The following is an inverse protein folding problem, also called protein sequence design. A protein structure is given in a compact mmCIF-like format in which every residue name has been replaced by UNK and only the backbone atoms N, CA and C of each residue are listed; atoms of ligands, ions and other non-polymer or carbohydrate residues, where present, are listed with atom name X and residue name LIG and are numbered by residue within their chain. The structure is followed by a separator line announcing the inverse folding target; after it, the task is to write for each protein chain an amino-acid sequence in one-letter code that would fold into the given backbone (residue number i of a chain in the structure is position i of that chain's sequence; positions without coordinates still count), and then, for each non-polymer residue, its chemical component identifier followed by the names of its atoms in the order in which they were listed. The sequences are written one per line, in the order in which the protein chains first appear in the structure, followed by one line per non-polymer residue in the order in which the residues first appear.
data_IF_520347198794
#
_entry.id   IF_520347198794
#
_cell.length_a   1.000
_cell.length_b   1.000
_cell.length_c   1.000
_cell.angle_alpha   90.00
_cell.angle_beta   90.00
_cell.angle_gamma   90.00
#
_symmetry.space_group_name_H-M   'P 1'
#
loop_
_entity.id
_entity.type
_entity.pdbx_description
1 polymer ?
#
# COMPACT_ATOMS: atom_id res chain seq x y z
N UNK A 1 -3.79 -23.00 -5.31
CA UNK A 1 -2.85 -22.19 -4.47
C UNK A 1 -3.75 -20.60 -4.77
N UNK A 2 -3.78 -19.74 -3.70
CA UNK A 2 -4.69 -18.51 -3.86
C UNK A 2 -3.98 -17.26 -4.14
N UNK A 3 -4.60 -16.46 -4.82
CA UNK A 3 -4.47 -15.09 -5.81
C UNK A 3 -3.31 -14.63 -5.22
N UNK A 4 -3.25 -14.40 -3.62
CA UNK A 4 -2.47 -13.52 -3.15
C UNK A 4 -0.84 -14.06 -3.38
N UNK A 5 -1.01 -15.43 -2.94
CA UNK A 5 0.49 -16.01 -2.96
C UNK A 5 1.02 -16.34 -4.20
N UNK A 6 0.78 -16.08 -5.71
CA UNK A 6 1.05 -16.18 -6.71
C UNK A 6 1.60 -14.59 -6.97
N UNK A 7 0.69 -13.88 -6.89
CA UNK A 7 1.04 -12.58 -6.42
C UNK A 7 2.30 -12.18 -6.05
N UNK A 8 2.18 -12.31 -4.70
CA UNK A 8 3.52 -12.40 -4.10
C UNK A 8 4.43 -13.34 -4.55
N UNK A 9 4.91 -14.41 -5.25
CA UNK A 9 5.82 -14.76 -6.28
C UNK A 9 6.44 -13.55 -7.22
N UNK A 10 5.34 -13.12 -7.81
CA UNK A 10 5.74 -11.92 -8.72
C UNK A 10 6.60 -11.13 -8.43
N UNK A 11 5.61 -10.50 -7.46
CA UNK A 11 6.60 -8.98 -6.44
C UNK A 11 7.56 -9.36 -5.93
N UNK A 12 7.95 -10.77 -5.06
CA UNK A 12 9.62 -11.05 -4.63
C UNK A 12 10.30 -11.26 -5.87
N UNK A 13 10.08 -11.98 -6.84
CA UNK A 13 10.54 -11.86 -8.21
C UNK A 13 11.22 -10.53 -8.89
N UNK A 14 10.12 -9.48 -8.61
CA UNK A 14 11.05 -8.39 -9.25
C UNK A 14 11.12 -6.88 -8.28
N UNK A 15 11.12 -7.81 -6.89
CA UNK A 15 12.11 -7.07 -6.01
C UNK A 15 13.46 -7.78 -6.13
N UNK A 16 13.37 -8.63 -6.05
CA UNK A 16 15.04 -9.59 -5.88
C UNK A 16 16.05 -9.02 -7.47
N UNK A 17 15.42 -8.39 -8.59
CA UNK A 17 16.38 -7.85 -9.05
C UNK A 17 16.80 -6.58 -8.83
N UNK A 18 16.42 -5.77 -7.48
CA UNK A 18 17.31 -4.96 -7.22
C UNK A 18 18.63 -4.87 -6.43
N UNK A 19 19.45 -4.51 -6.69
CA UNK A 19 20.94 -5.22 -6.44
C UNK A 19 21.74 -4.33 -5.36
N UNK A 20 20.80 -3.14 -4.72
CA UNK A 20 21.14 -2.55 -3.61
C UNK A 20 20.31 -3.39 -2.48
N UNK A 21 20.88 -3.98 -2.12
CA UNK A 21 20.07 -5.28 -0.40
C UNK A 21 19.20 -4.33 0.22
N UNK A 22 19.84 -3.00 1.05
CA UNK A 22 19.37 -2.19 1.92
C UNK A 22 18.08 -1.59 1.19
N UNK A 23 17.85 -0.96 0.41
CA UNK A 23 16.80 -0.81 -0.65
C UNK A 23 16.53 -1.87 -0.98
N UNK A 24 15.91 -3.21 -1.08
CA UNK A 24 15.49 -4.43 -1.22
C UNK A 24 14.91 -4.63 -0.01
N UNK A 25 15.57 -4.42 0.92
CA UNK A 25 15.01 -4.98 2.01
C UNK A 25 13.86 -4.19 2.99
N UNK A 26 14.10 -2.92 2.87
CA UNK A 26 13.52 -1.38 2.97
C UNK A 26 11.83 -1.82 1.82
N UNK A 27 12.08 -1.83 0.88
CA UNK A 27 10.86 -2.38 -0.17
C UNK A 27 10.28 -3.40 0.51
N UNK A 28 10.48 -4.56 0.76
CA UNK A 28 10.04 -5.71 1.19
C UNK A 28 9.28 -5.41 2.37
N UNK A 29 9.73 -5.06 3.09
CA UNK A 29 9.21 -4.57 4.81
C UNK A 29 8.12 -3.75 4.25
N UNK A 30 8.31 -3.04 3.24
CA UNK A 30 7.04 -1.65 3.23
C UNK A 30 5.73 -2.34 2.47
N UNK A 31 5.94 -3.09 1.08
CA UNK A 31 5.04 -3.60 0.74
C UNK A 31 4.16 -4.79 1.54
N UNK A 32 4.87 -5.67 1.95
CA UNK A 32 4.57 -6.63 3.29
C UNK A 32 3.59 -5.95 4.28
N UNK A 33 4.45 -5.12 5.30
CA UNK A 33 4.08 -4.38 5.95
C UNK A 33 2.51 -2.99 5.69
N UNK A 34 2.83 -2.96 4.48
CA UNK A 34 1.03 -2.35 3.87
C UNK A 34 -0.09 -3.33 3.80
N UNK A 35 0.55 -4.34 3.08
CA UNK A 35 -0.31 -5.24 2.59
C UNK A 35 -1.00 -5.84 4.01
N UNK A 36 -0.18 -6.67 5.10
CA UNK A 36 -0.93 -6.65 5.99
C UNK A 36 -1.71 -5.67 6.68
N UNK A 37 -1.59 -4.27 6.62
CA UNK A 37 -2.48 -3.26 7.20
C UNK A 37 -3.52 -2.95 6.27
N UNK A 38 -3.70 -2.99 5.48
CA UNK A 38 -4.93 -2.96 4.35
C UNK A 38 -5.42 -4.37 4.35
N UNK A 39 -5.56 -5.37 4.79
CA UNK A 39 -6.24 -6.41 5.09
C UNK A 39 -6.78 -6.24 6.48
N UNK A 40 -6.28 -5.38 7.46
CA UNK A 40 -6.82 -5.42 8.88
C UNK A 40 -7.79 -4.42 8.76
N UNK A 41 -7.33 -2.95 8.05
CA UNK A 41 -8.23 -2.19 7.82
C UNK A 41 -9.62 -2.33 6.71
N UNK A 42 -9.20 -2.97 5.65
CA UNK A 42 -10.13 -3.82 5.30
C UNK A 42 -11.32 -4.47 5.52
N UNK A 43 -11.07 -5.59 6.31
CA UNK A 43 -11.57 -6.53 7.30
C UNK A 43 -12.49 -5.42 8.13
N UNK A 44 -11.75 -4.27 8.70
CA UNK A 44 -12.55 -3.14 10.20
C UNK A 44 -13.74 -2.48 9.26
N UNK A 45 -13.50 -1.99 7.97
CA UNK A 45 -14.33 -1.56 7.20
C UNK A 45 -15.45 -2.48 6.47
N UNK A 46 -15.44 -3.78 6.53
CA UNK A 46 -16.36 -4.48 5.85
C UNK A 46 -15.88 -4.41 3.66
N UNK A 47 -14.65 -4.38 3.85
CA UNK A 47 -14.50 -4.58 2.81
C UNK A 47 -13.44 -5.97 2.31
N UNK A 48 -13.31 -5.76 0.90
CA UNK A 48 -12.49 -7.28 0.71
C UNK A 48 -10.81 -7.30 0.85
N UNK A 49 -11.04 -7.76 1.38
CA UNK A 49 -9.21 -8.07 2.21
C UNK A 49 -8.24 -8.50 1.06
N UNK A 50 -8.92 -9.45 0.43
CA UNK A 50 -7.77 -10.17 -0.43
C UNK A 50 -7.38 -8.93 -1.74
N UNK A 51 -8.50 -7.85 -2.13
CA UNK A 51 -8.27 -7.25 -2.74
C UNK A 51 -7.03 -6.20 -2.51
N UNK A 52 -7.48 -5.45 -1.51
CA UNK A 52 -7.26 -4.62 -0.49
C UNK A 52 -5.41 -4.84 -0.66
N UNK A 53 -5.26 -6.71 0.15
CA UNK A 53 -3.99 -6.75 0.14
C UNK A 53 -3.25 -6.96 -1.26
N UNK A 54 -3.97 -7.18 -2.67
CA UNK A 54 -3.16 -7.32 -3.28
C UNK A 54 -3.07 -6.20 -4.03
N UNK A 55 -3.71 -4.63 -4.27
CA UNK A 55 -3.49 -3.45 -3.70
C UNK A 55 -2.18 -2.78 -3.67
N UNK A 56 -2.07 -3.55 -2.24
CA UNK A 56 -1.25 -2.55 -1.47
C UNK A 56 0.19 -3.69 -1.39
N UNK A 57 0.13 -4.65 -2.00
CA UNK A 57 1.08 -5.81 -2.73
C UNK A 57 1.94 -4.92 -3.84
N UNK A 58 1.19 -4.09 -4.55
CA UNK A 58 1.10 -3.58 -5.94
C UNK A 58 2.16 -1.98 -6.01
N UNK A 59 1.13 -1.30 -4.91
CA UNK A 59 0.81 -0.05 -5.15
C UNK A 59 2.28 0.54 -5.92
N UNK A 60 3.49 0.36 -5.18
CA UNK A 60 4.91 0.95 -5.06
C UNK A 60 5.61 0.08 -6.13
N UNK A 61 5.15 -0.90 -6.86
CA UNK A 61 6.15 -2.13 -7.17
C UNK A 61 7.18 -1.30 -8.35
N UNK A 62 5.93 -0.62 -9.32
CA UNK A 62 6.52 0.22 -10.23
C UNK A 62 7.72 1.02 -10.03
N UNK A 63 7.69 1.96 -9.01
CA UNK A 63 8.56 2.43 -8.65
C UNK A 63 9.81 1.47 -8.26
N UNK A 64 9.94 0.47 -7.27
CA UNK A 64 10.65 -0.41 -6.77
C UNK A 64 11.79 -1.00 -8.41
N UNK A 65 10.78 -1.31 -9.41
CA UNK A 65 10.90 -1.81 -10.49
C UNK A 65 12.18 -0.94 -10.91
N UNK A 66 11.56 0.42 -11.25
CA UNK A 66 12.24 1.73 -12.33
C UNK A 66 13.43 2.20 -11.85
N UNK A 67 12.97 2.34 -10.33
CA UNK A 67 14.26 3.22 -9.77
C UNK A 67 13.74 5.20 -10.02
N UNK A 68 12.58 4.98 -10.35
CA UNK A 68 11.78 6.54 -10.42
C UNK A 68 10.21 6.50 -9.88
N UNK A 69 10.22 7.55 -8.86
CA UNK A 69 9.02 7.93 -8.35
C UNK A 69 7.86 9.18 -9.14
N UNK A 70 8.64 9.26 -10.42
CA UNK A 70 7.91 10.27 -11.22
C UNK A 70 6.44 9.69 -11.53
N UNK A 71 5.19 10.21 -11.34
CA UNK A 71 3.67 9.58 -11.33
C UNK A 71 3.75 8.05 -11.36
N UNK A 72 4.47 7.92 -9.86
CA UNK A 72 4.80 6.78 -9.76
C UNK A 72 3.35 5.92 -9.47
N UNK A 73 2.21 6.87 -8.87
CA UNK A 73 0.70 6.04 -8.72
C UNK A 73 0.02 5.88 -9.77
N UNK A 74 0.11 6.62 -10.94
CA UNK A 74 -0.49 6.28 -12.34
C UNK A 74 0.31 5.15 -12.77
N UNK A 75 1.38 5.23 -13.02
CA UNK A 75 2.53 4.72 -13.68
C UNK A 75 2.44 3.14 -13.52
N UNK A 76 2.13 3.02 -11.81
CA UNK A 76 1.94 1.84 -10.94
C UNK A 76 0.93 1.11 -11.30
N UNK A 77 -0.33 1.92 -11.42
CA UNK A 77 -1.83 1.72 -11.68
C UNK A 77 -1.70 0.79 -12.70
N UNK A 78 -1.47 1.72 -13.63
CA UNK A 78 -1.13 0.90 -15.44
C UNK A 78 -0.20 -0.49 -15.13
N UNK A 79 1.10 -0.21 -14.66
CA UNK A 79 1.74 -1.87 -14.02
C UNK A 79 0.62 -2.81 -13.41
N UNK A 80 0.24 -2.33 -12.21
CA UNK A 80 -0.28 -3.31 -11.57
C UNK A 80 -1.87 -4.31 -12.35
N UNK A 81 -2.10 -3.27 -13.45
CA UNK A 81 -3.42 -3.88 -13.94
C UNK A 81 -3.25 -4.83 -15.11
N UNK A 82 -1.79 -4.74 -16.03
CA UNK A 82 -0.91 -5.53 -16.82
C UNK A 82 -0.65 -6.68 -16.02
N UNK A 83 0.00 -6.76 -14.78
CA UNK A 83 0.07 -7.93 -14.17
C UNK A 83 -1.06 -8.72 -13.44
N UNK A 84 -1.96 -8.31 -12.81
CA UNK A 84 -3.17 -9.01 -12.68
C UNK A 84 -3.87 -9.59 -13.69
N UNK A 85 -3.81 -8.86 -15.24
CA UNK A 85 -4.58 -9.53 -16.00
C UNK A 85 -3.39 -10.81 -16.29
N UNK A 86 -2.29 -10.37 -17.03
CA UNK A 86 -1.04 -11.42 -17.37
C UNK A 86 -1.12 -12.22 -16.04
N UNK A 87 -1.58 -12.50 -15.01
CA UNK A 87 -1.62 -13.63 -14.11
C UNK A 87 -3.11 -14.21 -13.98
N UNK A 88 -4.15 -13.61 -14.71
CA UNK A 88 -5.32 -13.72 -14.38
C UNK A 88 -5.74 -14.41 -13.03
N UNK A 89 -5.42 -13.10 -12.45
CA UNK A 89 -5.63 -13.30 -11.13
C UNK A 89 -7.10 -12.46 -10.22
N UNK A 90 -7.99 -11.96 -11.38
CA UNK A 90 -8.94 -10.95 -11.28
C UNK A 90 -9.51 -11.17 -12.34
N UNK A 91 -10.58 -10.42 -12.08
CA UNK A 91 -11.87 -10.15 -13.18
C UNK A 91 -11.76 -8.85 -13.60
N UNK A 92 -12.15 -8.28 -14.48
CA UNK A 92 -12.01 -6.73 -14.61
C UNK A 92 -12.34 -5.94 -13.80
N UNK A 93 -13.58 -5.80 -12.90
CA UNK A 93 -14.21 -5.17 -12.00
C UNK A 93 -13.27 -5.70 -10.83
N UNK A 94 -12.53 -6.45 -10.29
CA UNK A 94 -11.35 -6.49 -9.75
C UNK A 94 -10.62 -5.67 -9.98
N UNK A 95 -9.78 -6.18 -11.16
CA UNK A 95 -9.07 -5.29 -11.56
C UNK A 95 -9.24 -3.62 -11.42
N UNK A 96 -10.14 -2.72 -11.96
CA UNK A 96 -10.89 -2.05 -11.95
C UNK A 96 -10.77 -1.04 -10.12
N UNK A 97 -10.90 -1.65 -9.36
CA UNK A 97 -10.60 -1.68 -7.86
C UNK A 97 -9.44 -1.32 -7.47
N UNK A 98 -8.48 -2.38 -7.90
CA UNK A 98 -7.42 -2.32 -6.87
C UNK A 98 -6.32 -0.87 -8.02
N UNK A 99 -6.88 -0.96 -9.30
CA UNK A 99 -6.17 0.15 -10.47
C UNK A 99 -6.24 1.58 -9.63
N UNK A 100 -7.70 1.84 -8.96
CA UNK A 100 -8.07 2.89 -8.44
C UNK A 100 -7.71 3.38 -7.60
N UNK A 101 -7.70 2.03 -6.47
CA UNK A 101 -6.69 2.20 -5.31
C UNK A 101 -5.41 2.91 -5.59
N UNK A 102 -4.45 1.78 -6.28
CA UNK A 102 -3.33 2.19 -7.07
C UNK A 102 -3.16 3.65 -7.22
N UNK A 103 -4.07 4.14 -8.17
CA UNK A 103 -3.71 5.28 -9.20
C UNK A 103 -3.81 7.06 -7.87
N UNK A 104 -4.85 6.39 -7.20
CA UNK A 104 -5.28 7.82 -5.93
C UNK A 104 -4.26 7.87 -4.93
N UNK A 105 -3.19 6.41 -4.53
CA UNK A 105 -2.91 5.98 -3.37
C UNK A 105 -2.09 7.28 -2.82
N UNK A 106 -1.35 8.26 -3.33
CA UNK A 106 -0.57 9.52 -3.09
C UNK A 106 -1.17 10.36 -2.85
N UNK A 107 -2.48 10.90 -3.39
CA UNK A 107 -3.22 12.30 -3.24
C UNK A 107 -4.37 12.23 -1.52
N UNK A 108 -3.40 11.78 -0.86
CA UNK A 108 -3.71 11.92 0.95
C UNK A 108 -4.81 13.02 1.40
N UNK A 109 -5.06 14.27 0.69
CA UNK A 109 -5.69 15.35 1.04
C UNK A 109 -6.79 15.14 0.41
N UNK A 110 -7.11 14.00 -0.52
CA UNK A 110 -7.98 13.86 -1.44
C UNK A 110 -9.28 12.15 -0.90
N UNK A 111 -10.14 12.50 -0.50
CA UNK A 111 -11.11 11.38 -0.31
C UNK A 111 -11.72 10.68 -1.71
N UNK A 112 -11.57 9.63 -2.04
CA UNK A 112 -11.91 9.05 -3.01
C UNK A 112 -12.86 7.79 -2.41
N UNK A 113 -12.76 6.80 -3.32
CA UNK A 113 -13.47 4.96 -3.41
C UNK A 113 -13.09 4.51 -1.94
N UNK A 114 -14.08 3.79 -1.51
CA UNK A 114 -13.43 3.45 -0.16
C UNK A 114 -12.58 2.22 0.32
N UNK A 115 -12.03 1.65 -1.23
CA UNK A 115 -10.93 0.83 -1.20
C UNK A 115 -9.85 1.72 -1.34
N UNK A 116 -9.74 2.70 -1.89
CA UNK A 116 -8.77 3.66 -2.23
C UNK A 116 -8.01 4.44 -1.34
N UNK A 117 -9.16 4.42 -0.48
CA UNK A 117 -9.05 5.07 1.36
C UNK A 117 -8.82 3.99 2.17
N UNK A 118 -8.47 2.69 1.96
CA UNK A 118 -7.85 1.66 2.92
C UNK A 118 -6.64 1.54 2.15
N UNK A 119 -5.92 1.84 0.88
CA UNK A 119 -4.76 1.49 0.69
C UNK A 119 -3.85 3.15 0.81
N UNK A 120 -4.84 4.14 0.89
CA UNK A 120 -4.16 5.38 1.69
C UNK A 120 -3.85 5.35 3.18
N UNK A 121 -4.77 4.91 3.89
CA UNK A 121 -4.17 4.85 5.42
C UNK A 121 -3.64 3.51 5.89
N UNK A 122 -3.53 2.28 4.73
CA UNK A 122 -2.41 1.52 4.77
C UNK A 122 -0.93 1.90 4.94
N UNK A 123 -0.76 2.69 4.03
CA UNK A 123 0.69 3.05 3.25
C UNK A 123 0.52 4.15 4.24
N UNK A 124 -0.02 5.30 4.93
CA UNK A 124 0.31 6.04 5.99
C UNK A 124 0.61 5.56 7.46
N UNK A 125 0.08 4.60 8.12
CA UNK A 125 0.07 3.45 8.83
C UNK A 125 1.41 2.98 9.05
N UNK A 126 1.95 2.57 7.72
CA UNK A 126 3.12 1.85 7.76
C UNK A 126 4.14 3.13 7.61
N UNK A 127 4.25 4.20 7.13
CA UNK A 127 4.94 5.52 6.97
C UNK A 127 5.26 5.76 8.47
N UNK A 128 4.23 5.93 9.26
CA UNK A 128 4.42 6.60 10.22
C UNK A 128 4.66 5.71 11.81
N UNK A 129 4.64 4.20 11.67
CA UNK A 129 4.85 3.33 12.46
C UNK A 129 6.20 2.32 12.43
N UNK A 130 6.84 2.47 10.74
CA UNK A 130 7.83 1.66 10.58
C UNK A 130 9.09 2.47 11.54
N UNK A 131 9.33 3.56 11.52
CA UNK A 131 10.46 4.50 11.65
C UNK A 131 10.08 5.69 12.26
N UNK A 132 9.91 5.28 13.85
CA UNK A 132 9.65 5.98 15.17
C UNK A 132 10.75 7.42 15.16
N UNK A 133 11.84 7.33 14.41
CA UNK A 133 12.35 8.28 14.43
C UNK A 133 11.96 9.07 13.10
N UNK A 134 11.45 9.30 12.84
CA UNK A 134 10.53 10.09 11.70
C UNK A 134 9.08 10.99 11.98
N UNK A 135 9.05 12.07 11.60
CA UNK A 135 7.87 13.00 12.01
C UNK A 135 7.06 12.46 11.27
N UNK A 136 5.53 12.38 11.47
CA UNK A 136 4.11 12.34 10.50
C UNK A 136 4.43 13.35 9.85
N UNK A 137 4.36 13.52 8.43
CA UNK A 137 4.27 14.35 7.50
C UNK A 137 2.74 15.12 7.63
N UNK A 138 3.29 16.13 7.27
CA UNK A 138 1.54 17.05 7.58
C UNK A 138 0.34 16.77 6.70
N UNK A 139 0.99 16.28 5.59
CA UNK A 139 -0.32 15.80 4.78
C UNK A 139 -1.10 14.44 5.27
N UNK A 140 0.02 13.62 5.93
CA UNK A 140 -0.40 12.23 6.27
C UNK A 140 -1.38 12.48 7.91
N UNK A 141 -1.06 13.58 8.95
CA UNK A 141 -1.12 13.52 9.83
C UNK A 141 -2.75 13.46 10.23
N UNK A 142 -3.79 14.29 9.44
CA UNK A 142 -4.98 14.15 9.64
C UNK A 142 -5.84 12.63 9.45
N UNK A 143 -4.89 11.98 8.51
CA UNK A 143 -5.22 10.63 8.23
C UNK A 143 -5.03 9.46 9.41
N UNK A 144 -4.01 9.61 9.41
CA UNK A 144 -3.00 9.18 10.92
C UNK A 144 -3.78 9.07 11.93
N UNK A 145 -4.05 9.84 12.50
CA UNK A 145 -4.85 10.67 13.19
C UNK A 145 -6.32 9.80 13.72
N UNK A 146 -7.03 10.05 12.69
CA UNK A 146 -8.51 9.50 12.06
C UNK A 146 -7.84 7.83 12.36
N UNK A 147 -7.25 7.58 11.83
CA UNK A 147 -6.42 5.76 11.84
C UNK A 147 -6.60 5.63 13.15
N UNK A 148 -5.52 5.86 13.90
CA UNK A 148 -5.58 5.46 15.07
C UNK A 148 -6.42 5.98 16.22
N UNK A 149 -7.51 6.38 16.51
CA UNK A 149 -9.13 6.66 16.85
C UNK A 149 -9.89 5.44 16.34
N UNK A 150 -9.58 5.25 14.93
CA UNK A 150 -10.59 3.80 14.59
C UNK A 150 -10.19 2.61 15.31
N UNK A 151 -8.92 2.79 15.22
CA UNK A 151 -8.34 1.44 15.64
C UNK A 151 -8.16 1.46 17.64
N UNK A 152 -8.28 2.44 18.48
CA UNK A 152 -8.16 2.50 19.73
C UNK A 152 -6.80 2.61 20.20
N UNK A 153 -5.65 3.16 18.79
CA UNK A 153 -4.23 3.22 19.10
C UNK A 153 -3.86 4.62 20.06
N UNK A 154 -2.84 4.66 21.10
CA UNK A 154 -2.79 5.39 21.94
C UNK A 154 -1.28 5.92 21.28
N UNK A 155 -1.96 7.46 20.72
CA UNK A 155 -0.50 8.29 20.43
C UNK A 155 0.32 8.95 21.66
N UNK A 156 1.41 8.58 21.36
CA UNK A 156 2.17 9.12 22.69
C UNK A 156 2.47 10.71 22.30
N UNK A 157 2.17 12.09 22.51
CA UNK A 157 2.87 12.82 22.50
C UNK A 157 4.13 13.38 23.24
N UNK A 158 5.20 13.56 22.24
CA UNK A 158 7.02 13.94 23.06
C UNK A 158 6.70 14.76 23.91
N UNK A 159 6.19 15.91 24.07
CA UNK A 159 5.01 16.96 25.34
C UNK A 159 5.58 16.04 26.84
N UNK A 160 5.27 14.80 26.88
CA UNK A 160 4.73 14.46 27.71
C UNK A 160 6.00 12.83 28.58
N UNK A 161 7.53 13.69 28.07
CA UNK A 161 8.32 12.64 28.42
C UNK A 161 9.79 14.02 28.69
#
# INVERSE_FOLDING_TARGET
MGRLKELRKYVDHELNKMEDASKRNSAIAHLYGVSLASTMIAKKRGLDPELSSMAAMLHDLHAYKTGSYDEHEHKGAEFAGNILRELKLTDEAETDIIYSAIYHHGDKLVVDSPMDEVLKDADVIHHCMNDLSKPVKEKEQVRFDKLCAEFGIIVYNKEQM
#
